data_IF_825067717084
#
_entry.id   IF_825067717084
#
_cell.length_a   1.000
_cell.length_b   1.000
_cell.length_c   1.000
_cell.angle_alpha   90.00
_cell.angle_beta   90.00
_cell.angle_gamma   90.00
#
_symmetry.space_group_name_H-M   'P 1'
#
loop_
_entity.id
_entity.type
_entity.pdbx_description
1 polymer ?
#
# COMPACT_ATOMS: atom_id res chain seq x y z
N UNK A 1 -12.29 1.69 16.23
CA UNK A 1 -11.11 2.06 15.23
C UNK A 1 -9.99 3.55 15.56
N UNK A 2 -8.96 2.67 14.83
CA UNK A 2 -8.25 4.17 15.26
C UNK A 2 -7.81 5.50 14.38
N UNK A 3 -7.47 6.89 15.01
CA UNK A 3 -8.10 7.79 13.79
C UNK A 3 -7.38 7.90 12.57
N UNK A 4 -6.16 6.74 12.74
CA UNK A 4 -5.62 6.79 11.36
C UNK A 4 -6.80 6.37 10.47
N UNK A 5 -7.30 4.87 10.30
CA UNK A 5 -8.00 4.39 9.66
C UNK A 5 -9.55 4.98 9.52
N UNK A 6 -9.75 5.68 10.22
CA UNK A 6 -11.06 6.38 9.79
C UNK A 6 -10.32 7.75 9.35
N UNK A 7 -9.62 8.31 8.71
CA UNK A 7 -8.75 9.23 7.38
C UNK A 7 -8.58 8.15 6.38
N UNK A 8 -8.20 6.98 6.19
CA UNK A 8 -8.26 5.94 4.92
C UNK A 8 -9.48 5.70 4.61
N UNK A 9 -10.28 5.71 5.64
CA UNK A 9 -11.74 5.20 4.42
C UNK A 9 -12.23 6.53 3.88
N UNK A 10 -11.53 7.59 4.23
CA UNK A 10 -12.47 9.35 3.72
C UNK A 10 -11.79 9.28 2.43
N UNK A 11 -10.03 8.87 2.51
CA UNK A 11 -9.94 9.06 1.62
C UNK A 11 -10.40 7.94 0.07
N UNK A 12 -10.34 7.12 0.70
CA UNK A 12 -10.75 5.91 -0.56
C UNK A 12 -12.19 6.40 -1.34
N UNK A 13 -12.93 6.70 0.13
CA UNK A 13 -14.49 7.53 -0.31
C UNK A 13 -14.22 8.56 -1.19
N UNK A 14 -13.33 9.10 -1.11
CA UNK A 14 -12.73 11.07 -1.72
C UNK A 14 -12.86 10.19 -2.97
N UNK A 15 -11.90 9.45 -3.30
CA UNK A 15 -11.30 9.38 -4.61
C UNK A 15 -12.53 8.64 -5.91
N UNK A 16 -13.43 8.32 -5.11
CA UNK A 16 -14.95 7.98 -5.88
C UNK A 16 -15.95 8.80 -5.69
N UNK A 17 -16.20 9.75 -4.45
CA UNK A 17 -16.83 10.95 -4.80
C UNK A 17 -16.57 12.18 -4.68
N UNK A 18 -15.39 12.88 -4.57
CA UNK A 18 -14.79 13.69 -4.65
C UNK A 18 -12.85 13.46 -4.75
N UNK A 19 -12.33 13.71 -5.61
CA UNK A 19 -11.19 13.18 -5.66
C UNK A 19 -9.81 14.95 -5.50
N UNK A 20 -10.44 15.99 -5.50
CA UNK A 20 -10.02 16.87 -4.80
C UNK A 20 -9.81 16.98 -3.09
N UNK A 21 -10.97 15.87 -2.50
CA UNK A 21 -10.95 16.25 -1.20
C UNK A 21 -9.60 15.01 -0.73
N UNK A 22 -9.27 14.42 -1.63
CA UNK A 22 -7.97 13.51 -1.31
C UNK A 22 -6.91 14.31 -0.79
N UNK A 23 -6.96 15.14 -1.37
CA UNK A 23 -5.09 16.10 -0.50
C UNK A 23 -5.33 16.85 0.66
N UNK A 24 -6.80 17.13 1.36
CA UNK A 24 -7.51 17.66 2.56
C UNK A 24 -6.78 16.57 3.13
N UNK A 25 -7.52 15.32 2.92
CA UNK A 25 -6.91 14.02 3.95
C UNK A 25 -5.69 13.49 3.45
N UNK A 26 -4.96 13.80 2.87
CA UNK A 26 -3.57 13.72 3.14
C UNK A 26 -2.72 14.43 3.49
N UNK A 27 -3.50 15.60 3.75
CA UNK A 27 -2.58 16.77 4.70
C UNK A 27 -3.01 16.21 6.53
N UNK A 28 -4.18 15.32 6.34
CA UNK A 28 -4.80 15.13 8.13
C UNK A 28 -3.71 13.94 8.20
N UNK A 29 -3.57 13.02 7.14
CA UNK A 29 -2.67 11.67 7.60
C UNK A 29 -1.27 12.48 7.92
N UNK A 30 -0.53 13.21 7.20
CA UNK A 30 0.83 13.97 7.49
C UNK A 30 0.28 14.44 8.77
N UNK A 31 -0.21 15.41 9.28
CA UNK A 31 -0.49 16.11 10.67
C UNK A 31 -0.78 14.88 11.67
N UNK A 32 -1.00 13.46 11.38
CA UNK A 32 -0.91 12.76 12.39
C UNK A 32 0.40 12.29 13.77
N UNK A 33 0.29 12.18 14.44
CA UNK A 33 1.79 11.82 15.21
C UNK A 33 2.51 10.70 14.94
N UNK A 34 3.52 10.56 14.51
CA UNK A 34 4.23 9.77 14.04
C UNK A 34 5.56 8.93 15.29
N UNK A 35 5.29 7.99 15.30
CA UNK A 35 6.45 6.92 16.12
C UNK A 35 7.83 8.05 16.10
N UNK A 36 8.73 8.13 17.11
CA UNK A 36 9.94 8.70 17.56
C UNK A 36 10.89 7.49 16.37
N UNK A 37 11.72 7.92 15.75
CA UNK A 37 12.72 7.87 14.79
C UNK A 37 13.64 6.76 16.11
N UNK A 38 13.88 5.55 15.19
CA UNK A 38 14.54 4.64 16.20
C UNK A 38 16.05 4.46 15.65
N UNK A 39 16.62 3.19 15.43
CA UNK A 39 18.31 2.92 14.85
C UNK A 39 17.75 2.15 13.51
N UNK A 40 17.90 3.40 12.56
CA UNK A 40 17.73 3.37 11.21
C UNK A 40 18.52 2.65 10.49
N UNK A 41 19.94 2.19 11.24
CA UNK A 41 20.95 1.28 10.66
C UNK A 41 20.99 -0.14 10.93
N UNK A 42 20.11 -0.36 12.64
CA UNK A 42 19.55 -1.82 12.82
C UNK A 42 18.50 -2.10 12.17
N UNK A 43 17.94 -1.11 11.93
CA UNK A 43 16.39 -1.42 11.03
C UNK A 43 16.88 -2.01 9.63
N UNK A 44 17.89 -1.21 8.66
CA UNK A 44 18.66 -1.94 7.59
C UNK A 44 19.01 -2.93 7.52
N UNK A 45 19.98 -3.32 8.93
CA UNK A 45 20.53 -4.32 8.58
C UNK A 45 19.26 -5.96 8.68
N UNK A 46 18.32 -5.41 9.90
CA UNK A 46 17.60 -6.81 10.03
C UNK A 46 16.59 -6.90 8.38
N UNK A 47 16.38 -5.90 7.84
CA UNK A 47 15.80 -5.34 6.28
C UNK A 47 16.06 -6.34 5.31
N UNK A 48 17.70 -6.63 5.37
CA UNK A 48 18.57 -6.68 4.37
C UNK A 48 18.38 -8.04 4.83
N UNK A 49 18.65 -8.60 5.82
CA UNK A 49 18.35 -10.32 5.88
C UNK A 49 17.32 -10.70 5.90
N UNK A 50 16.10 -10.25 6.61
CA UNK A 50 14.85 -10.41 5.87
C UNK A 50 14.81 -10.63 4.17
N UNK A 51 14.76 -9.72 3.52
CA UNK A 51 14.88 -9.96 2.05
C UNK A 51 15.49 -11.48 1.65
N UNK A 52 16.69 -11.47 1.95
CA UNK A 52 17.53 -12.69 1.80
C UNK A 52 16.82 -14.06 2.41
N UNK A 53 16.22 -14.07 3.33
CA UNK A 53 15.05 -15.10 3.63
C UNK A 53 13.89 -14.92 2.72
N UNK A 54 13.62 -13.94 2.51
CA UNK A 54 12.12 -13.61 1.41
C UNK A 54 12.75 -14.19 0.40
N UNK A 55 13.59 -14.25 -0.51
CA UNK A 55 13.95 -14.80 -1.57
C UNK A 55 14.29 -15.94 -1.79
N UNK A 56 14.31 -16.65 -0.41
CA UNK A 56 14.90 -17.88 -0.45
C UNK A 56 13.48 -18.78 0.03
N UNK A 57 12.45 -18.01 0.04
CA UNK A 57 11.15 -18.81 0.05
C UNK A 57 10.69 -19.07 1.60
N UNK A 58 11.70 -18.36 2.36
CA UNK A 58 11.15 -18.33 4.00
C UNK A 58 10.72 -17.32 4.60
N UNK A 59 9.16 -17.26 4.30
CA UNK A 59 8.72 -16.14 3.87
C UNK A 59 8.18 -15.97 5.54
N UNK A 60 7.90 -16.84 6.36
CA UNK A 60 7.42 -16.36 7.84
C UNK A 60 8.93 -16.04 8.39
N UNK A 61 10.55 -16.69 8.30
CA UNK A 61 11.60 -15.90 8.96
C UNK A 61 11.52 -14.63 8.42
N UNK A 62 11.28 -14.26 6.88
CA UNK A 62 11.23 -13.03 6.72
C UNK A 62 10.35 -12.08 7.28
N UNK A 63 9.31 -12.40 7.82
CA UNK A 63 8.15 -11.84 8.00
C UNK A 63 8.73 -11.17 10.13
N UNK A 64 9.26 -12.14 10.83
CA UNK A 64 9.94 -11.88 11.92
C UNK A 64 11.31 -11.15 11.75
N UNK A 65 11.98 -11.11 10.80
CA UNK A 65 13.07 -10.21 10.41
C UNK A 65 12.56 -8.80 10.47
N UNK A 66 11.33 -8.66 9.56
CA UNK A 66 10.93 -7.32 9.01
C UNK A 66 10.13 -6.61 10.18
N UNK A 67 9.52 -7.34 11.26
CA UNK A 67 8.86 -6.93 12.60
C UNK A 67 10.44 -6.21 13.41
N UNK A 68 11.16 -6.98 13.59
CA UNK A 68 12.67 -6.61 14.00
C UNK A 68 13.51 -5.52 13.60
N UNK A 69 12.86 -5.60 11.94
CA UNK A 69 13.71 -3.99 11.39
C UNK A 69 12.66 -3.01 11.76
N UNK A 70 11.23 -3.11 11.87
CA UNK A 70 10.15 -1.99 12.23
C UNK A 70 10.71 -1.63 13.70
N UNK A 71 10.67 -2.62 14.82
CA UNK A 71 10.98 -2.36 15.73
C UNK A 71 12.47 -1.47 16.44
N UNK A 72 13.33 -1.85 15.38
CA UNK A 72 14.39 -0.87 15.78
C UNK A 72 14.17 0.57 15.27
N UNK A 73 13.61 0.78 14.15
CA UNK A 73 13.16 2.33 13.41
C UNK A 73 12.19 1.77 13.04
N UNK A 74 10.87 2.47 13.57
CA UNK A 74 9.53 2.08 13.08
C UNK A 74 8.96 3.70 12.09
N UNK A 75 10.02 4.77 11.79
CA UNK A 75 9.86 5.33 10.75
C UNK A 75 10.85 5.27 9.78
N UNK A 76 11.45 3.49 10.01
CA UNK A 76 11.95 3.08 8.32
C UNK A 76 11.10 2.64 6.90
N UNK A 77 10.68 3.94 6.77
CA UNK A 77 9.41 3.12 5.43
C UNK A 77 9.99 2.60 4.88
N UNK A 78 10.59 1.74 4.27
CA UNK A 78 11.23 0.28 3.56
C UNK A 78 11.08 -0.82 4.29
N UNK A 79 11.26 -1.03 5.54
CA UNK A 79 11.23 -1.73 6.47
C UNK A 79 9.28 -2.00 6.78
N UNK A 80 8.40 -1.12 6.91
CA UNK A 80 7.55 -1.02 6.98
C UNK A 80 6.67 -1.36 6.28
N UNK A 81 6.65 -0.82 5.01
CA UNK A 81 6.16 -1.58 3.48
C UNK A 81 6.47 -2.95 3.30
N UNK A 82 7.80 -3.25 3.53
CA UNK A 82 8.48 -4.51 3.30
C UNK A 82 7.56 -5.97 4.55
N UNK A 83 7.82 -5.29 5.36
CA UNK A 83 6.87 -6.20 6.37
C UNK A 83 5.26 -6.57 5.85
N UNK A 84 4.38 -5.68 5.22
CA UNK A 84 3.46 -5.54 4.55
C UNK A 84 3.56 -6.14 3.35
N UNK A 85 4.44 -6.26 3.12
CA UNK A 85 4.65 -6.90 1.44
C UNK A 85 4.68 -8.22 1.64
N UNK A 86 5.49 -8.83 3.29
CA UNK A 86 5.71 -10.09 3.20
C UNK A 86 4.51 -10.93 3.94
N UNK A 87 3.83 -10.26 4.63
CA UNK A 87 2.48 -10.64 5.28
C UNK A 87 1.60 -10.68 3.86
N UNK A 88 1.38 -10.02 3.16
CA UNK A 88 0.88 -10.64 1.50
C UNK A 88 0.71 -11.73 1.40
N UNK A 89 2.52 -12.05 0.92
CA UNK A 89 2.75 -13.44 0.33
C UNK A 89 2.66 -14.84 1.62
N UNK A 90 2.23 -13.96 2.80
CA UNK A 90 1.77 -15.22 3.81
C UNK A 90 0.31 -14.93 3.64
N UNK A 91 -0.45 -14.31 3.10
CA UNK A 91 -1.73 -14.29 3.27
C UNK A 91 -2.60 -13.80 4.05
N UNK A 92 -1.94 -12.63 5.47
CA UNK A 92 -2.45 -12.38 6.32
C UNK A 92 -2.42 -10.70 5.88
N UNK A 93 -3.31 -10.95 5.25
CA UNK A 93 -4.44 -9.24 4.58
C UNK A 93 -4.22 -8.43 5.57
N UNK A 94 -5.18 -8.88 6.69
CA UNK A 94 -5.71 -7.61 7.87
C UNK A 94 -4.89 -7.22 8.54
N UNK A 95 -2.74 -8.33 8.44
CA UNK A 95 -2.12 -7.45 9.65
C UNK A 95 -1.00 -6.83 8.28
N UNK A 96 -1.35 -7.18 7.27
CA UNK A 96 -0.81 -6.24 6.77
C UNK A 96 -1.12 -4.90 6.10
N UNK A 97 -2.77 -4.82 6.35
CA UNK A 97 -3.56 -4.00 6.10
C UNK A 97 -2.99 -2.67 7.01
N UNK A 98 -3.12 -3.36 8.58
CA UNK A 98 -2.49 -2.37 10.02
C UNK A 98 -1.23 -2.10 9.32
N UNK A 99 -0.33 -2.64 8.98
CA UNK A 99 0.86 -2.34 8.76
C UNK A 99 1.71 -1.06 7.67
N UNK A 100 0.52 -1.40 6.68
CA UNK A 100 0.45 -0.23 5.12
C UNK A 100 -0.35 1.28 5.79
N UNK A 101 -1.10 1.13 6.57
CA UNK A 101 -1.47 2.15 7.07
C UNK A 101 -0.26 2.96 7.75
N UNK A 102 0.43 2.02 8.50
CA UNK A 102 1.36 2.90 9.60
C UNK A 102 2.37 3.50 8.22
N UNK A 103 2.92 2.42 7.30
CA UNK A 103 3.58 2.98 6.31
C UNK A 103 3.27 4.44 5.65
N UNK A 104 1.93 4.26 5.12
CA UNK A 104 1.39 5.53 4.56
C UNK A 104 0.83 6.96 5.87
N UNK A 105 1.14 6.52 6.94
CA UNK A 105 1.29 7.47 7.65
C UNK A 105 2.58 8.07 7.81
N UNK A 106 3.67 7.35 7.81
CA UNK A 106 4.57 8.02 7.77
C UNK A 106 5.33 8.82 6.09
N UNK A 107 4.56 8.29 5.27
CA UNK A 107 4.45 8.95 3.69
C UNK A 107 3.10 8.53 2.78
N UNK A 108 2.42 9.45 3.00
CA UNK A 108 0.68 9.00 2.22
C UNK A 108 1.01 9.21 0.56
N UNK A 109 2.14 9.60 0.04
CA UNK A 109 2.37 9.83 -1.15
C UNK A 109 3.27 8.59 -1.40
N UNK A 110 3.72 7.87 -0.48
CA UNK A 110 4.38 6.57 -1.45
C UNK A 110 3.04 5.63 -2.26
N UNK A 111 3.74 5.45 -3.35
CA UNK A 111 2.73 4.83 -4.34
C UNK A 111 2.82 3.24 -3.86
N UNK A 112 3.74 2.93 -3.46
CA UNK A 112 3.77 1.27 -3.13
C UNK A 112 3.03 0.98 -2.34
N UNK A 113 3.04 1.54 -1.21
CA UNK A 113 1.64 1.51 -0.16
C UNK A 113 0.23 1.25 -0.40
N UNK A 114 0.49 2.31 -1.04
CA UNK A 114 -0.97 2.24 -1.78
C UNK A 114 -1.25 1.31 -2.71
N UNK A 115 -0.37 0.46 -3.46
CA UNK A 115 -0.81 -0.54 -4.25
C UNK A 115 -0.88 -1.87 -3.24
N UNK A 116 -0.07 -2.14 -2.52
CA UNK A 116 0.40 -2.95 -1.44
C UNK A 116 -1.19 -2.97 -0.81
N UNK A 117 -1.74 -1.98 -0.29
CA UNK A 117 -3.11 -1.86 0.52
C UNK A 117 -3.79 -2.18 -0.36
N UNK A 118 -4.16 -1.98 -1.58
CA UNK A 118 -4.97 -2.31 -2.65
C UNK A 118 -4.99 -3.61 -2.45
N UNK A 119 -3.76 -4.57 -2.74
CA UNK A 119 -3.68 -5.91 -2.68
C UNK A 119 -4.53 -6.68 -1.62
N UNK A 120 -4.23 -5.70 -0.34
CA UNK A 120 -4.53 -6.52 1.17
C UNK A 120 -5.64 -6.16 1.20
N UNK A 121 -6.65 -5.06 0.90
CA UNK A 121 -7.97 -4.97 0.69
C UNK A 121 -8.59 -5.80 -0.44
N UNK A 122 -7.70 -6.02 -2.22
CA UNK A 122 -8.49 -7.36 -2.73
C UNK A 122 -8.80 -8.76 -2.18
N UNK A 123 -7.55 -8.83 -1.57
CA UNK A 123 -7.56 -10.43 -1.29
C UNK A 123 -8.58 -10.74 0.40
N UNK A 124 -9.04 -9.32 0.77
CA UNK A 124 -10.28 -9.35 1.84
C UNK A 124 -11.55 -9.26 1.12
N UNK A 125 -11.80 -8.86 -0.01
CA UNK A 125 -13.01 -8.71 -0.62
C UNK A 125 -13.77 -7.00 -0.34
N UNK A 126 -12.75 -6.00 0.08
CA UNK A 126 -13.07 -4.85 0.35
C UNK A 126 -13.50 -4.06 -0.98
N UNK A 127 -14.43 -3.37 -0.77
CA UNK A 127 -14.75 -2.24 -1.85
C UNK A 127 -13.61 -1.39 -1.98
N UNK A 128 -12.55 -0.70 -1.09
CA UNK A 128 -12.23 0.20 -1.35
C UNK A 128 -10.49 0.09 -2.21
N UNK A 129 -10.22 -1.16 -2.69
CA UNK A 129 -9.29 -1.94 -3.04
C UNK A 129 -8.81 -1.09 -4.46
N UNK A 130 -9.83 -0.67 -5.82
CA UNK A 130 -9.58 -0.23 -6.86
C UNK A 130 -9.50 1.26 -6.14
N UNK A 131 -9.92 1.75 -5.12
CA UNK A 131 -9.30 3.34 -5.19
C UNK A 131 -8.05 3.53 -4.10
N UNK A 132 -7.47 2.30 -3.66
CA UNK A 132 -6.02 2.19 -3.31
C UNK A 132 -5.00 1.95 -4.46
N UNK A 133 -5.61 1.40 -5.19
CA UNK A 133 -4.56 0.78 -6.68
C UNK A 133 -4.58 2.04 -7.38
N UNK A 134 -5.60 3.39 -7.86
CA UNK A 134 -5.75 4.24 -7.91
C UNK A 134 -4.83 5.39 -7.26
N UNK A 135 -5.12 5.21 -6.29
CA UNK A 135 -4.33 6.64 -5.22
C UNK A 135 -2.22 5.79 -5.80
N UNK A 136 -2.06 4.20 -5.72
CA UNK A 136 -0.67 4.20 -6.02
C UNK A 136 -0.32 4.65 -7.36
N UNK A 137 -1.11 4.61 -8.11
CA UNK A 137 -1.14 5.29 -9.15
C UNK A 137 -0.90 6.41 -9.52
N UNK A 138 -1.44 7.44 -8.73
CA UNK A 138 -1.27 9.14 -9.11
C UNK A 138 -0.18 9.06 -8.64
N UNK A 139 0.46 8.46 -7.69
CA UNK A 139 1.47 8.52 -6.83
C UNK A 139 2.76 8.07 -7.34
N UNK A 140 2.77 7.62 -8.68
CA UNK A 140 3.92 7.15 -8.93
C UNK A 140 4.61 7.39 -10.16
N UNK A 141 5.83 7.41 -9.87
CA UNK A 141 6.85 7.62 -11.38
C UNK A 141 5.88 7.73 -12.59
N UNK A 142 6.34 8.52 -13.78
CA UNK A 142 5.63 7.95 -14.99
C UNK A 142 6.18 6.93 -15.48
N UNK A 143 7.15 6.11 -15.25
CA UNK A 143 7.35 4.99 -16.18
C UNK A 143 6.59 4.08 -14.96
N UNK A 144 6.14 4.13 -13.98
CA UNK A 144 5.30 2.99 -13.25
C UNK A 144 4.02 3.45 -13.74
N UNK A 145 3.75 4.57 -14.07
CA UNK A 145 2.31 5.10 -14.71
C UNK A 145 2.20 4.20 -15.89
N UNK A 146 3.32 4.44 -17.14
CA UNK A 146 3.09 3.75 -18.09
C UNK A 146 2.83 2.39 -18.01
N UNK A 147 3.67 1.59 -17.46
CA UNK A 147 3.04 0.48 -17.20
C UNK A 147 2.06 0.13 -16.25
N UNK A 148 1.30 0.50 -15.72
CA UNK A 148 0.08 0.19 -15.46
C UNK A 148 -1.03 0.63 -16.44
N UNK A 149 -0.61 1.78 -16.82
CA UNK A 149 -1.86 2.09 -18.00
C UNK A 149 -2.06 1.01 -19.02
N UNK A 150 -0.43 0.26 -19.57
CA UNK A 150 -0.63 -0.71 -20.32
C UNK A 150 -0.86 -2.02 -19.59
N UNK A 151 -0.96 -1.96 -18.44
CA UNK A 151 -1.46 -3.61 -17.42
C UNK A 151 -2.92 -3.45 -17.41
N UNK A 152 -3.67 -2.29 -17.18
CA UNK A 152 -4.75 -1.74 -17.42
C UNK A 152 -5.58 -1.79 -18.66
N UNK A 153 -4.94 -1.38 -19.46
CA UNK A 153 -5.30 -1.62 -21.67
C UNK A 153 -5.68 -2.68 -21.16
N UNK A 154 -4.27 -3.62 -21.33
CA UNK A 154 -4.43 -5.10 -21.30
C UNK A 154 -6.29 -6.17 -20.83
N UNK A 155 -5.96 -5.53 -19.44
CA UNK A 155 -6.70 -6.28 -18.56
C UNK A 155 -8.49 -5.97 -19.07
N UNK A 156 -8.58 -4.75 -19.29
CA UNK A 156 -9.80 -3.94 -19.88
C UNK A 156 -10.13 -4.51 -21.11
N UNK A 157 -9.20 -4.92 -21.74
CA UNK A 157 -9.67 -6.00 -23.46
C UNK A 157 -9.52 -6.93 -23.24
N UNK A 158 -8.92 -7.77 -22.24
CA UNK A 158 -9.35 -9.09 -21.88
C UNK A 158 -10.99 -9.46 -21.45
N UNK A 159 -11.71 -10.66 -22.51
CA UNK A 159 -13.03 -10.80 -22.11
C UNK A 159 -13.35 -11.86 -20.97
N UNK A 160 -11.87 -12.68 -20.71
CA UNK A 160 -11.83 -13.24 -19.48
C UNK A 160 -11.65 -12.23 -17.75
N UNK A 161 -11.63 -11.06 -17.95
CA UNK A 161 -11.75 -9.94 -16.85
C UNK A 161 -13.03 -10.00 -16.27
N UNK A 162 -13.27 -9.99 -15.28
CA UNK A 162 -14.19 -9.63 -14.46
C UNK A 162 -15.17 -8.00 -14.98
N UNK A 163 -16.22 -8.01 -15.47
CA UNK A 163 -16.85 -6.72 -16.03
C UNK A 163 -16.79 -5.49 -15.31
N UNK A 164 -17.12 -6.07 -13.94
CA UNK A 164 -16.97 -5.13 -12.80
C UNK A 164 -15.32 -4.22 -12.56
N UNK A 165 -14.84 -5.33 -12.65
CA UNK A 165 -13.50 -4.84 -12.46
C UNK A 165 -12.91 -4.12 -13.68
N UNK A 166 -13.48 -4.95 -14.78
CA UNK A 166 -12.82 -4.00 -16.25
C UNK A 166 -13.52 -2.39 -16.24
N UNK A 167 -14.89 -2.18 -15.87
CA UNK A 167 -15.73 -1.01 -16.03
C UNK A 167 -15.11 0.39 -15.04
N UNK A 168 -14.27 -0.55 -13.49
CA UNK A 168 -13.57 0.01 -12.45
C UNK A 168 -12.45 0.69 -13.12
N UNK A 169 -11.64 -0.19 -13.94
CA UNK A 169 -10.28 0.02 -14.66
C UNK A 169 -10.79 1.35 -15.66
N UNK A 170 -11.23 1.50 -16.49
CA UNK A 170 -12.10 2.21 -17.95
C UNK A 170 -12.39 3.49 -16.47
N UNK A 171 -12.98 3.52 -15.85
CA UNK A 171 -13.41 4.40 -15.40
C UNK A 171 -12.39 5.58 -14.45
N UNK A 172 -11.38 4.58 -13.73
CA UNK A 172 -9.86 5.08 -13.28
C UNK A 172 -9.45 5.80 -14.03
N UNK A 173 -9.05 5.08 -15.52
CA UNK A 173 -8.13 5.63 -16.62
C UNK A 173 -9.04 6.62 -17.06
N UNK A 174 -10.64 7.47 -17.33
CA UNK A 174 -10.72 8.63 -17.37
C UNK A 174 -10.38 10.06 -16.61
N UNK A 175 -10.02 9.15 -15.67
CA UNK A 175 -9.91 10.23 -13.85
C UNK A 175 -8.50 10.61 -14.31
N UNK A 176 -7.27 10.35 -14.97
CA UNK A 176 -5.87 10.51 -14.90
C UNK A 176 -5.21 10.63 -16.31
#
# INVERSE_FOLDING_TARGET
MDQASGIFDKILDSMKTNPARVQTYINQIRGLPVPPKGDRKASRAFNREALELLHSGQTNAAIDKFAEAVKADPTDIEAVNNLGFALLKDERDGEAEAVLYSALTLNPTRAEGWFNLGDALAKQGLVGAPEAMMLGYRFCNDNRKQKTKQLWNRLISDPSTNPKVADAMVTALSTI
#
